data_IF_990433066921
#
_entry.id   IF_990433066921
#
_cell.length_a   1.000
_cell.length_b   1.000
_cell.length_c   1.000
_cell.angle_alpha   90.00
_cell.angle_beta   90.00
_cell.angle_gamma   90.00
#
_symmetry.space_group_name_H-M   'P 1'
#
loop_
_entity.id
_entity.type
_entity.pdbx_description
1 polymer ?
#
# COMPACT_ATOMS: atom_id res chain seq x y z
N UNK A 1 -14.04 -21.23 -0.62
CA UNK A 1 -13.53 -19.75 -0.24
C UNK A 1 -12.93 -19.55 -1.25
N UNK A 2 -13.80 -18.28 -1.88
CA UNK A 2 -13.29 -17.83 -2.77
C UNK A 2 -11.71 -16.91 -2.41
N UNK A 3 -10.40 -17.00 -3.04
CA UNK A 3 -9.57 -16.09 -3.05
C UNK A 3 -10.25 -14.61 -3.52
N UNK A 4 -9.34 -13.53 -3.13
CA UNK A 4 -9.72 -12.24 -3.85
C UNK A 4 -8.35 -12.33 -4.72
N UNK A 5 -9.25 -11.70 -6.14
CA UNK A 5 -8.21 -11.69 -7.08
C UNK A 5 -7.68 -10.39 -7.90
N UNK A 6 -8.04 -9.16 -6.88
CA UNK A 6 -8.06 -8.30 -7.16
C UNK A 6 -7.75 -7.15 -5.77
N UNK A 7 -6.44 -6.21 -5.90
CA UNK A 7 -6.73 -5.31 -5.42
C UNK A 7 -6.33 -3.93 -6.07
N UNK A 8 -6.38 -2.95 -5.03
CA UNK A 8 -6.23 -1.59 -5.10
C UNK A 8 -5.12 -1.56 -5.48
N UNK A 9 -4.57 -0.97 -6.47
CA UNK A 9 -2.92 -1.20 -6.67
C UNK A 9 -2.89 0.13 -6.21
N UNK A 10 -3.25 1.60 -6.36
CA UNK A 10 -3.02 2.81 -5.84
C UNK A 10 -2.86 3.03 -4.18
N UNK A 11 -3.63 2.11 -3.49
CA UNK A 11 -3.27 1.86 -1.78
C UNK A 11 -2.26 1.57 -1.75
N UNK A 12 -1.71 0.33 -2.45
CA UNK A 12 -0.76 0.06 -1.89
C UNK A 12 0.64 0.51 -2.56
N UNK A 13 0.36 1.09 -2.64
CA UNK A 13 1.78 1.85 -3.49
C UNK A 13 1.69 3.50 -2.69
N UNK A 14 1.09 3.69 -1.58
CA UNK A 14 1.60 4.50 -0.39
C UNK A 14 1.30 3.50 0.92
N UNK A 15 1.32 2.16 0.68
CA UNK A 15 1.17 1.33 1.83
C UNK A 15 2.34 1.66 2.87
N UNK A 16 3.48 1.43 2.19
CA UNK A 16 4.90 1.81 2.87
C UNK A 16 4.98 3.12 3.52
N UNK A 17 3.99 3.84 3.43
CA UNK A 17 4.22 5.42 4.06
C UNK A 17 3.32 4.91 6.00
N UNK A 18 2.66 3.99 5.97
CA UNK A 18 2.80 3.31 7.06
C UNK A 18 3.50 3.12 8.20
N UNK A 19 4.61 3.01 7.98
CA UNK A 19 6.33 2.56 8.29
C UNK A 19 5.73 1.60 9.61
N UNK A 20 5.10 0.13 8.59
CA UNK A 20 5.10 -0.69 9.51
C UNK A 20 6.29 -2.04 10.18
N UNK A 21 5.90 -1.89 11.44
CA UNK A 21 7.57 -3.37 11.83
C UNK A 21 7.40 -4.15 10.81
N UNK A 22 8.41 -5.41 10.65
CA UNK A 22 8.49 -6.30 10.18
C UNK A 22 7.39 -7.77 10.41
N UNK A 23 6.94 -7.60 11.89
CA UNK A 23 6.13 -8.27 12.17
C UNK A 23 4.62 -7.89 11.90
N UNK A 24 4.28 -6.52 11.92
CA UNK A 24 3.15 -5.79 11.03
C UNK A 24 2.59 -6.32 9.87
N UNK A 25 4.04 -5.71 9.03
CA UNK A 25 4.13 -6.14 7.71
C UNK A 25 3.47 -7.72 7.64
N UNK A 26 4.30 -9.00 8.30
CA UNK A 26 4.34 -10.29 7.89
C UNK A 26 2.80 -10.70 8.48
N UNK A 27 1.93 -9.99 9.61
CA UNK A 27 1.00 -10.18 10.20
C UNK A 27 -0.24 -10.02 8.80
N UNK A 28 0.04 -8.51 9.09
CA UNK A 28 -0.83 -7.85 7.22
C UNK A 28 -0.61 -8.84 5.94
N UNK A 29 0.34 -9.54 6.06
CA UNK A 29 0.37 -10.15 4.44
C UNK A 29 -0.02 -11.88 4.56
N UNK A 30 -0.16 -12.02 6.16
CA UNK A 30 -1.30 -13.38 6.38
C UNK A 30 -2.32 -13.42 6.06
N UNK A 31 -3.40 -11.86 6.88
CA UNK A 31 -4.41 -12.00 6.63
C UNK A 31 -4.68 -11.53 5.90
N UNK A 32 -4.24 -10.69 4.52
CA UNK A 32 -4.18 -10.68 3.50
C UNK A 32 -4.72 -11.53 2.50
N UNK A 33 -3.40 -12.88 2.77
CA UNK A 33 -4.08 -14.19 1.98
C UNK A 33 -5.32 -15.14 2.68
N UNK A 34 -5.60 -14.34 3.74
CA UNK A 34 -6.71 -15.51 4.56
C UNK A 34 -8.07 -14.78 4.14
N UNK A 35 -8.18 -13.26 3.96
CA UNK A 35 -9.60 -12.76 3.84
C UNK A 35 -10.30 -13.36 2.96
N UNK A 36 -11.90 -13.12 3.12
CA UNK A 36 -12.82 -13.45 1.72
C UNK A 36 -12.64 -11.91 1.59
N UNK A 37 -13.22 -11.89 -0.02
CA UNK A 37 -13.57 -10.75 -0.65
C UNK A 37 -14.46 -10.05 0.37
N UNK A 38 -13.80 -8.76 0.50
CA UNK A 38 -14.48 -7.52 1.38
C UNK A 38 -13.60 -7.74 2.26
N UNK A 39 -12.56 -8.30 2.56
CA UNK A 39 -11.89 -7.94 3.87
C UNK A 39 -11.83 -8.92 5.02
N UNK A 40 -13.06 -9.35 5.33
CA UNK A 40 -13.37 -10.17 6.36
C UNK A 40 -12.12 -11.20 6.29
N UNK A 41 -11.64 -11.34 7.72
CA UNK A 41 -10.53 -12.42 7.83
C UNK A 41 -10.98 -13.22 9.01
N UNK A 42 -11.38 -14.83 9.35
CA UNK A 42 -11.53 -15.35 9.99
C UNK A 42 -10.13 -15.55 10.81
N UNK A 43 -9.97 -15.53 11.84
CA UNK A 43 -8.53 -16.11 12.40
C UNK A 43 -8.44 -15.52 14.02
N UNK A 44 -7.73 -16.46 14.71
CA UNK A 44 -7.06 -15.91 15.89
C UNK A 44 -6.12 -16.03 16.49
N UNK A 45 -5.75 -14.90 17.08
CA UNK A 45 -4.10 -14.60 17.04
C UNK A 45 -3.27 -15.84 17.19
N UNK A 46 -3.45 -16.54 18.40
CA UNK A 46 -2.96 -17.71 18.37
C UNK A 46 -2.04 -18.74 16.97
N UNK A 47 -3.36 -18.52 16.22
CA UNK A 47 -3.08 -19.34 14.58
C UNK A 47 -1.89 -18.20 13.68
N UNK A 48 -2.04 -17.01 13.98
CA UNK A 48 -0.92 -16.08 13.19
C UNK A 48 0.08 -16.32 13.88
N UNK A 49 0.05 -16.60 15.43
CA UNK A 49 1.44 -16.64 15.73
C UNK A 49 2.02 -17.84 15.78
N UNK A 50 0.99 -18.82 15.87
CA UNK A 50 1.80 -20.22 15.01
C UNK A 50 2.55 -20.26 14.00
N UNK A 51 1.75 -19.30 12.90
CA UNK A 51 2.20 -19.59 11.32
C UNK A 51 3.54 -18.93 11.33
N UNK A 52 3.56 -17.48 11.92
CA UNK A 52 4.80 -16.57 11.69
C UNK A 52 5.93 -16.85 12.66
N UNK A 53 6.18 -18.32 13.53
CA UNK A 53 6.70 -18.45 14.66
C UNK A 53 6.97 -17.75 15.49
N UNK A 54 6.03 -16.55 15.86
CA UNK A 54 6.24 -15.44 16.70
C UNK A 54 5.38 -15.54 18.32
N UNK A 55 5.45 -15.23 19.20
CA UNK A 55 4.71 -15.14 20.25
C UNK A 55 3.33 -14.16 20.03
N UNK A 56 2.40 -14.96 20.85
CA UNK A 56 1.17 -14.43 21.01
C UNK A 56 0.90 -12.74 20.78
N UNK A 57 1.73 -12.40 22.10
CA UNK A 57 2.41 -10.90 22.40
C UNK A 57 2.82 -10.29 21.01
N UNK A 58 3.32 -10.74 20.25
CA UNK A 58 4.09 -10.47 19.33
C UNK A 58 3.17 -9.71 18.15
N UNK A 59 2.21 -10.90 18.38
CA UNK A 59 1.02 -10.59 17.12
C UNK A 59 -0.26 -9.54 17.73
N UNK A 60 -0.11 -9.60 18.71
CA UNK A 60 -1.48 -8.61 19.99
C UNK A 60 -0.50 -7.27 19.09
N UNK A 61 0.57 -6.81 19.88
CA UNK A 61 1.49 -5.80 18.96
C UNK A 61 1.06 -5.24 17.81
N UNK A 62 1.44 -6.22 16.76
CA UNK A 62 1.13 -6.06 15.52
C UNK A 62 0.01 -5.74 15.03
N UNK A 63 -1.21 -6.51 15.61
CA UNK A 63 -2.51 -6.01 14.95
C UNK A 63 -2.53 -4.72 15.63
N UNK A 64 -2.47 -4.34 16.66
CA UNK A 64 -2.58 -3.11 17.44
C UNK A 64 -2.27 -2.05 16.02
N UNK A 65 -1.17 -1.97 15.72
CA UNK A 65 -0.05 -1.33 15.27
C UNK A 65 -0.90 -1.15 14.02
N UNK A 66 -1.21 -1.95 13.14
CA UNK A 66 -2.00 -1.80 12.07
C UNK A 66 -3.68 -1.54 12.46
N UNK A 67 -3.93 -1.65 13.74
CA UNK A 67 -5.41 -0.96 13.89
C UNK A 67 -4.95 0.53 13.77
N UNK A 68 -3.87 1.14 14.30
CA UNK A 68 -3.63 2.41 14.92
C UNK A 68 -3.21 2.94 13.24
N UNK A 69 -3.20 2.29 12.58
CA UNK A 69 -2.94 2.86 11.09
C UNK A 69 -4.06 3.17 10.49
N UNK A 70 -5.18 2.41 10.98
CA UNK A 70 -6.26 2.17 10.02
C UNK A 70 -6.25 1.52 9.31
N UNK A 71 -5.57 0.23 9.21
CA UNK A 71 -5.36 -0.73 8.12
C UNK A 71 -6.08 -2.06 8.94
N UNK A 72 -6.61 -1.98 9.86
CA UNK A 72 -7.74 -2.91 10.11
C UNK A 72 -8.90 -2.01 10.94
N UNK A 73 -9.94 -2.29 11.13
CA UNK A 73 -10.44 -1.87 11.97
C UNK A 73 -10.90 -2.21 13.61
N UNK A 74 -11.18 -1.42 14.27
CA UNK A 74 -11.68 -1.49 15.49
C UNK A 74 -12.32 -2.58 15.85
N UNK A 75 -13.36 -1.94 15.52
CA UNK A 75 -14.94 -3.42 15.69
C UNK A 75 -14.49 -4.38 15.08
N UNK A 76 -13.95 -5.36 16.10
CA UNK A 76 -13.71 -6.72 15.89
C UNK A 76 -14.53 -7.99 16.91
N UNK A 77 -15.37 -8.85 16.16
CA UNK A 77 -15.78 -9.83 17.09
C UNK A 77 -14.40 -10.74 17.44
N UNK A 78 -14.31 -11.37 18.15
CA UNK A 78 -13.89 -12.61 18.40
C UNK A 78 -13.45 -13.10 17.81
N UNK A 79 -12.60 -13.60 17.08
CA UNK A 79 -11.83 -14.22 16.17
C UNK A 79 -12.31 -13.43 14.64
N UNK A 80 -12.50 -12.84 14.67
CA UNK A 80 -12.34 -12.33 13.09
C UNK A 80 -11.66 -10.49 12.81
N UNK A 81 -11.43 -10.12 12.14
CA UNK A 81 -10.44 -9.04 11.61
C UNK A 81 -10.97 -8.43 10.62
N UNK A 82 -11.44 -7.15 10.17
CA UNK A 82 -11.68 -6.52 9.02
C UNK A 82 -10.57 -5.31 8.94
N UNK A 83 -10.12 -6.15 7.42
CA UNK A 83 -8.97 -5.02 6.33
C UNK A 83 -9.99 -4.31 6.31
N UNK A 84 -9.40 -2.90 6.38
CA UNK A 84 -9.56 -2.02 5.30
C UNK A 84 -10.62 -1.86 4.30
N UNK A 85 -11.47 -1.63 3.76
CA UNK A 85 -11.96 -1.45 2.51
C UNK A 85 -11.33 -1.50 1.05
N UNK A 86 -10.37 -0.34 1.41
CA UNK A 86 -9.60 0.25 0.13
C UNK A 86 -8.53 -0.69 0.08
N UNK A 87 -7.87 -1.53 1.09
CA UNK A 87 -6.76 -2.14 1.02
C UNK A 87 -7.33 -3.53 1.23
N UNK A 88 -8.39 -4.11 0.95
CA UNK A 88 -8.80 -5.39 1.07
C UNK A 88 -8.81 -5.83 -0.26
N UNK A 89 -9.06 -7.01 -0.59
CA UNK A 89 -9.31 -8.23 -1.53
C UNK A 89 -10.56 -8.32 -2.02
N UNK A 90 -10.57 -8.04 -3.36
CA UNK A 90 -12.00 -8.44 -3.89
C UNK A 90 -11.90 -9.23 -5.39
N UNK A 91 -13.19 -9.60 -5.33
CA UNK A 91 -13.46 -10.71 -6.65
C UNK A 91 -12.74 -10.01 -7.92
N UNK A 92 -13.16 -8.48 -8.01
CA UNK A 92 -12.75 -7.82 -9.45
C UNK A 92 -13.45 -6.75 -9.15
N UNK A 93 -12.49 -5.35 -10.15
CA UNK A 93 -12.89 -4.07 -9.95
C UNK A 93 -13.94 -3.52 -9.73
N UNK A 94 -14.73 -4.32 -10.45
CA UNK A 94 -16.47 -4.14 -10.26
C UNK A 94 -17.12 -4.54 -9.10
N UNK A 95 -16.13 -5.34 -8.63
CA UNK A 95 -17.10 -6.05 -6.98
C UNK A 95 -16.44 -4.41 -5.74
N UNK A 96 -15.15 -4.24 -5.84
CA UNK A 96 -14.61 -3.36 -5.07
C UNK A 96 -15.62 -2.10 -5.56
N UNK A 97 -15.84 -1.50 -6.60
CA UNK A 97 -16.37 -0.60 -6.78
C UNK A 97 -17.80 -0.43 -6.20
N UNK A 98 -18.78 -1.65 -6.45
CA UNK A 98 -20.02 -1.78 -6.09
C UNK A 98 -20.09 -1.34 -4.39
N UNK A 99 -18.81 -2.35 -3.96
CA UNK A 99 -18.35 -2.24 -2.37
C UNK A 99 -18.04 -1.06 -1.38
N UNK A 100 -17.40 -0.19 -2.14
CA UNK A 100 -17.05 1.22 -1.73
C UNK A 100 -18.24 2.16 -1.99
N UNK A 101 -19.51 2.06 -2.97
CA UNK A 101 -20.12 2.82 -3.15
C UNK A 101 -21.33 2.50 -2.12
N UNK A 102 -21.40 1.50 -1.36
CA UNK A 102 -22.58 0.67 -0.75
C UNK A 102 -22.59 1.47 0.27
N UNK A 103 -23.41 1.92 0.66
CA UNK A 103 -23.72 3.03 1.80
C UNK A 103 -24.03 2.64 3.40
N UNK A 104 -23.82 0.71 3.04
CA UNK A 104 -24.05 0.03 4.30
C UNK A 104 -22.30 -0.22 4.65
N UNK A 105 -21.66 -0.01 4.10
CA UNK A 105 -20.25 -0.23 4.31
C UNK A 105 -19.58 0.74 4.46
N UNK A 106 -19.15 0.14 6.04
CA UNK A 106 -18.46 1.18 6.80
C UNK A 106 -17.47 1.64 6.64
N UNK A 107 -17.16 2.80 6.79
CA UNK A 107 -15.45 3.07 6.30
C UNK A 107 -14.91 4.33 7.24
N UNK A 108 -13.33 3.90 7.93
CA UNK A 108 -13.11 4.81 8.34
C UNK A 108 -11.82 5.08 8.05
N UNK A 109 -10.78 6.48 8.36
CA UNK A 109 -9.90 6.84 7.96
C UNK A 109 -8.72 6.11 8.09
N UNK A 110 -8.15 6.07 7.38
CA UNK A 110 -6.36 5.25 7.31
C UNK A 110 -6.03 6.71 7.41
N UNK A 111 -4.73 6.20 8.98
CA UNK A 111 -4.06 7.24 9.56
C UNK A 111 -2.36 6.90 9.69
N UNK A 112 -2.47 7.22 7.81
CA UNK A 112 -0.44 7.33 7.42
C UNK A 112 -0.57 8.15 6.18
N UNK A 113 0.65 8.69 5.75
CA UNK A 113 0.23 9.65 4.74
C UNK A 113 -0.07 9.14 3.80
N UNK A 114 -1.22 9.91 2.87
CA UNK A 114 -1.63 9.24 1.47
C UNK A 114 -1.73 10.21 0.57
N UNK A 115 -1.13 11.29 0.67
CA UNK A 115 -1.49 12.58 -0.10
C UNK A 115 -1.17 12.43 -1.31
N UNK A 116 0.15 11.14 -1.61
CA UNK A 116 0.90 11.35 -3.50
C UNK A 116 -0.10 10.05 -3.60
N UNK A 117 -1.13 9.80 -3.33
CA UNK A 117 -2.38 8.90 -4.28
C UNK A 117 -2.57 10.19 -4.96
N UNK A 118 -1.96 10.07 -6.10
CA UNK A 118 -2.69 11.70 -7.33
C UNK A 118 -3.07 10.39 -7.85
N UNK A 119 -4.49 11.04 -8.60
CA UNK A 119 -5.24 10.65 -9.71
C UNK A 119 -4.20 10.44 -11.18
N UNK A 120 -4.31 9.49 -11.89
CA UNK A 120 -3.22 9.14 -12.95
C UNK A 120 -3.10 10.84 -13.17
N UNK A 121 -1.92 11.60 -13.15
CA UNK A 121 -2.41 12.88 -13.93
C UNK A 121 -2.34 12.39 -15.98
N UNK A 122 -2.79 12.73 -16.08
CA UNK A 122 -3.32 12.76 -17.39
C UNK A 122 -2.36 13.70 -18.17
N UNK A 123 -1.74 12.55 -19.11
CA UNK A 123 -0.34 12.86 -19.43
C UNK A 123 0.03 14.01 -19.95
N UNK A 124 0.21 15.05 -18.98
CA UNK A 124 1.06 15.76 -19.40
C UNK A 124 1.95 15.76 -19.92
N UNK A 125 2.36 16.59 -21.12
CA UNK A 125 3.49 16.68 -22.02
C UNK A 125 4.34 17.03 -21.39
N UNK A 126 4.37 17.90 -20.23
CA UNK A 126 5.28 18.53 -19.66
C UNK A 126 6.11 17.33 -18.58
N UNK A 127 5.33 16.51 -18.48
CA UNK A 127 5.81 15.52 -17.16
C UNK A 127 7.01 14.59 -17.27
N UNK A 128 6.57 14.44 -18.82
CA UNK A 128 7.93 13.70 -19.85
C UNK A 128 9.02 14.34 -19.84
N UNK A 129 9.00 15.53 -19.71
CA UNK A 129 10.23 16.23 -19.83
C UNK A 129 11.49 16.67 -18.71
N UNK A 130 10.14 16.40 -17.54
CA UNK A 130 11.43 17.11 -16.42
C UNK A 130 12.16 15.60 -16.23
N UNK A 131 12.88 15.25 -17.10
CA UNK A 131 13.60 14.33 -16.69
C UNK A 131 14.83 15.02 -17.19
N UNK A 132 15.20 15.38 -17.55
CA UNK A 132 16.32 15.34 -17.90
C UNK A 132 16.85 15.77 -17.54
N UNK A 133 17.23 15.95 -17.87
CA UNK A 133 17.91 16.20 -17.72
C UNK A 133 18.69 16.62 -17.32
N UNK A 134 19.05 16.37 -17.12
CA UNK A 134 19.70 16.99 -17.43
C UNK A 134 20.32 17.30 -17.80
N UNK A 135 20.29 17.09 -18.03
CA UNK A 135 21.32 17.59 -17.96
C UNK A 135 21.62 18.16 -18.24
N UNK A 136 22.21 17.49 -18.59
CA UNK A 136 22.60 17.65 -18.27
C UNK A 136 22.63 17.91 -19.00
N UNK A 137 22.88 17.80 -19.42
CA UNK A 137 23.28 18.14 -18.82
C UNK A 137 23.78 18.17 -19.62
N UNK A 138 23.49 17.75 -20.12
CA UNK A 138 24.12 18.28 -19.87
C UNK A 138 24.21 18.44 -20.89
N UNK A 139 24.34 18.43 -20.74
CA UNK A 139 24.20 18.85 -20.89
C UNK A 139 24.90 19.09 -20.70
N UNK A 140 25.16 19.16 -21.53
CA UNK A 140 25.46 19.82 -21.25
C UNK A 140 25.97 20.06 -21.66
N UNK A 141 25.77 19.64 -21.89
CA UNK A 141 26.22 19.61 -21.37
C UNK A 141 26.55 20.11 -21.78
N UNK A 142 26.90 20.10 -22.59
CA UNK A 142 27.35 19.98 -22.36
C UNK A 142 27.83 20.08 -22.90
N UNK A 143 28.05 20.01 -23.04
CA UNK A 143 28.42 20.27 -22.76
C UNK A 143 29.01 20.24 -23.01
N UNK A 144 29.42 19.99 -23.23
CA UNK A 144 29.62 20.29 -22.74
C UNK A 144 29.38 20.50 -23.27
N UNK A 145 29.80 20.13 -22.97
CA UNK A 145 30.73 20.73 -22.67
C UNK A 145 30.66 20.71 -22.83
N UNK A 146 30.84 20.84 -23.26
CA UNK A 146 31.64 20.80 -22.99
C UNK A 146 31.58 20.85 -23.02
N UNK A 147 32.20 20.53 -23.32
CA UNK A 147 33.09 21.10 -22.51
C UNK A 147 33.33 21.25 -23.21
N UNK A 148 33.35 20.89 -23.53
CA UNK A 148 34.19 20.82 -22.90
C UNK A 148 35.07 21.70 -23.50
N UNK A 149 35.13 21.34 -23.67
CA UNK A 149 36.30 21.11 -22.99
C UNK A 149 36.50 21.34 -22.94
N UNK A 150 36.25 21.17 -23.55
CA UNK A 150 37.48 21.26 -23.20
C UNK A 150 37.95 20.88 -23.64
N UNK A 151 37.91 20.76 -24.64
CA UNK A 151 38.65 20.68 -24.35
C UNK A 151 39.13 20.60 -24.88
N UNK A 152 39.48 20.70 -25.28
CA UNK A 152 40.33 20.69 -25.05
C UNK A 152 41.28 20.61 -24.94
N UNK A 153 41.74 20.31 -25.22
CA UNK A 153 42.31 20.83 -25.97
C UNK A 153 43.03 20.67 -25.19
N UNK A 154 42.94 20.72 -25.17
CA UNK A 154 43.46 20.66 -25.12
C UNK A 154 43.92 20.97 -24.84
#
# INVERSE_FOLDING_TARGET
>A
MSTPGFHNPEIFEVLPNARLSPTARDVFDVLTARQEPGGLVRVRQQELAERLDITQAAVSRAISQLRDKGILGDRQRRGTVLIHPLLAGYESLTHMLNHLQDPATFMWPLNFPTGDIRPPRSSDPRTGTDFDPDPDGGEDAPVPEARPSLRLAG
#
